data_IF_229741567604
#
_entry.id   IF_229741567604
#
_cell.length_a   1.000
_cell.length_b   1.000
_cell.length_c   1.000
_cell.angle_alpha   90.00
_cell.angle_beta   90.00
_cell.angle_gamma   90.00
#
_symmetry.space_group_name_H-M   'P 1'
#
loop_
_entity.id
_entity.type
_entity.pdbx_description
1 polymer ?
#
# COMPACT_ATOMS: atom_id res chain seq x y z
N UNK A 1 -0.05 29.07 44.74
CA UNK A 1 0.70 28.87 43.98
C UNK A 1 0.74 26.82 44.22
N UNK A 2 -0.07 25.99 43.34
CA UNK A 2 0.08 24.59 42.85
C UNK A 2 1.32 24.20 41.58
N UNK A 3 2.35 24.24 42.78
CA UNK A 3 3.11 23.01 42.27
C UNK A 3 2.60 21.65 41.78
N UNK A 4 2.54 21.28 40.45
CA UNK A 4 2.02 19.84 40.06
C UNK A 4 3.30 19.16 39.66
N UNK A 5 3.73 18.32 40.95
CA UNK A 5 4.65 16.94 40.58
C UNK A 5 4.34 16.26 40.19
N UNK A 6 4.76 16.23 38.45
CA UNK A 6 4.86 15.57 37.59
C UNK A 6 6.12 14.22 38.07
N UNK A 7 5.80 13.30 38.12
CA UNK A 7 6.10 11.80 38.81
C UNK A 7 7.23 11.98 37.92
N UNK A 8 8.89 11.33 38.31
CA UNK A 8 9.53 11.55 37.25
C UNK A 8 9.91 10.42 36.40
N UNK A 9 9.20 9.62 36.57
CA UNK A 9 8.63 8.27 35.50
C UNK A 9 7.42 8.69 34.64
N UNK A 10 6.82 9.98 34.55
CA UNK A 10 5.62 10.23 33.61
C UNK A 10 6.55 11.18 32.50
N UNK A 11 8.04 12.03 32.90
CA UNK A 11 8.52 12.76 32.42
C UNK A 11 9.24 11.66 31.76
N UNK A 12 9.99 10.71 31.92
CA UNK A 12 10.99 9.52 30.97
C UNK A 12 9.98 8.96 30.06
N UNK A 13 8.77 8.51 30.80
CA UNK A 13 7.66 8.19 29.76
C UNK A 13 7.69 9.17 28.87
N UNK A 14 7.17 10.10 29.25
CA UNK A 14 6.59 11.60 27.39
C UNK A 14 8.17 11.27 26.78
N UNK A 15 9.50 11.31 27.38
CA UNK A 15 10.78 11.61 26.61
C UNK A 15 10.80 10.32 25.73
N UNK A 16 10.34 9.02 26.08
CA UNK A 16 10.59 8.11 25.48
C UNK A 16 9.73 7.87 24.84
N UNK A 17 8.32 8.32 24.59
CA UNK A 17 7.23 8.53 23.20
C UNK A 17 7.56 9.19 22.34
N UNK A 18 8.00 10.51 23.08
CA UNK A 18 8.32 11.45 21.64
C UNK A 18 10.01 11.14 21.18
N UNK A 19 10.58 9.97 21.81
CA UNK A 19 11.85 9.51 20.61
C UNK A 19 11.86 8.66 20.68
N UNK A 20 10.32 7.76 20.80
CA UNK A 20 10.07 6.42 19.58
C UNK A 20 9.22 7.09 18.34
N UNK A 21 8.49 8.57 18.51
CA UNK A 21 7.92 9.03 17.63
C UNK A 21 8.32 9.57 16.50
N UNK A 22 9.85 10.29 16.69
CA UNK A 22 11.07 10.91 16.17
C UNK A 22 11.92 9.81 15.31
N UNK A 23 12.46 8.61 16.26
CA UNK A 23 12.89 7.81 15.78
C UNK A 23 12.43 6.63 15.05
N UNK A 24 11.49 6.40 15.49
CA UNK A 24 10.71 5.47 14.57
C UNK A 24 9.29 5.85 13.89
N UNK A 25 9.39 5.89 12.65
CA UNK A 25 8.30 6.36 12.51
C UNK A 25 6.87 5.03 12.66
N UNK A 26 6.45 5.40 13.68
CA UNK A 26 5.59 4.65 14.81
C UNK A 26 4.15 5.09 14.28
N UNK A 27 4.04 6.63 13.62
CA UNK A 27 2.93 6.67 12.50
C UNK A 27 2.49 5.95 11.20
N UNK A 28 3.49 5.77 10.93
CA UNK A 28 3.89 4.95 9.36
C UNK A 28 3.34 3.17 9.73
N UNK A 29 4.36 2.69 11.23
CA UNK A 29 3.92 1.46 11.04
C UNK A 29 2.67 1.38 11.83
N UNK A 30 2.05 2.03 12.58
CA UNK A 30 0.48 1.98 13.15
C UNK A 30 -0.55 2.39 12.17
N UNK A 31 -0.36 3.10 10.90
CA UNK A 31 -1.51 3.14 9.81
C UNK A 31 -1.32 1.98 8.66
N UNK A 32 -0.23 1.30 8.86
CA UNK A 32 0.11 0.09 7.98
C UNK A 32 -0.58 -1.32 8.59
N UNK A 33 -0.28 -1.22 10.14
CA UNK A 33 -1.12 -2.09 10.15
C UNK A 33 -2.99 -2.08 10.85
N UNK A 34 -3.27 -0.69 10.77
CA UNK A 34 -4.73 -0.31 10.22
C UNK A 34 -5.14 -0.80 9.19
N UNK A 35 -4.58 0.12 8.21
CA UNK A 35 -4.80 -0.56 6.78
C UNK A 35 -4.70 -2.48 6.47
N UNK A 36 -4.09 -2.84 6.70
CA UNK A 36 -4.27 -4.08 6.96
C UNK A 36 -5.47 -5.08 7.77
N UNK A 37 -5.73 -4.56 8.80
CA UNK A 37 -6.70 -5.14 9.59
C UNK A 37 -7.92 -4.48 8.96
N UNK A 38 -8.41 -3.67 8.91
CA UNK A 38 -9.47 -3.16 8.03
C UNK A 38 -9.46 -4.00 6.59
N UNK A 39 -8.59 -3.90 5.70
CA UNK A 39 -8.78 -4.94 4.77
C UNK A 39 -9.17 -6.20 4.95
N UNK A 40 -8.76 -7.18 5.89
CA UNK A 40 -9.10 -8.04 6.51
C UNK A 40 -10.50 -8.28 7.03
N UNK A 41 -10.57 -7.31 8.03
CA UNK A 41 -12.22 -8.00 8.60
C UNK A 41 -12.91 -7.06 8.15
N UNK A 42 -13.08 -5.26 7.40
CA UNK A 42 -14.07 -4.72 7.14
C UNK A 42 -14.39 -4.87 5.79
N UNK A 43 -12.86 -4.83 5.03
CA UNK A 43 -13.82 -4.66 3.42
C UNK A 43 -13.83 -5.92 3.01
N UNK A 44 -14.67 -6.23 2.01
CA UNK A 44 -14.87 -6.91 0.51
C UNK A 44 -13.56 -7.51 0.14
N UNK A 45 -13.46 -8.48 -0.11
CA UNK A 45 -12.57 -9.09 -1.14
C UNK A 45 -12.72 -8.45 -2.51
N UNK A 46 -11.59 -8.66 -3.28
CA UNK A 46 -11.93 -7.61 -4.16
C UNK A 46 -11.18 -8.73 -5.68
N UNK A 47 -11.55 -8.64 -6.73
CA UNK A 47 -10.82 -9.01 -8.09
C UNK A 47 -9.26 -8.66 -8.26
N UNK A 48 -8.38 -9.46 -8.56
CA UNK A 48 -7.31 -8.73 -8.79
C UNK A 48 -7.06 -7.86 -9.87
N UNK A 49 -8.53 -7.76 -11.21
CA UNK A 49 -7.99 -6.97 -12.20
C UNK A 49 -8.95 -5.50 -11.69
N UNK A 50 -9.73 -5.58 -10.24
CA UNK A 50 -10.55 -4.53 -9.96
C UNK A 50 -10.25 -3.54 -9.99
N UNK A 51 -10.26 -1.94 -10.05
CA UNK A 51 -9.43 -1.12 -9.07
C UNK A 51 -9.62 -0.51 -7.56
N UNK A 52 -8.84 -0.75 -6.56
CA UNK A 52 -9.36 -0.67 -4.79
C UNK A 52 -8.74 0.76 -4.93
N UNK A 53 -10.07 0.93 -4.27
CA UNK A 53 -9.79 2.68 -3.86
C UNK A 53 -9.25 2.41 -2.35
N UNK A 54 -8.23 3.58 -2.04
CA UNK A 54 -8.12 3.49 -0.50
C UNK A 54 -7.82 5.22 -0.44
N UNK A 55 -9.00 5.48 0.50
CA UNK A 55 -8.63 7.01 1.60
C UNK A 55 -8.00 7.25 2.26
N UNK A 56 -6.83 8.37 2.27
CA UNK A 56 -5.87 9.03 3.00
C UNK A 56 -5.96 10.70 3.29
N UNK A 57 -5.58 10.58 4.62
CA UNK A 57 -5.44 11.94 4.92
C UNK A 57 -4.66 12.65 5.00
N UNK A 58 -3.79 13.68 4.27
CA UNK A 58 -2.72 14.55 3.70
C UNK A 58 -2.53 15.32 5.33
N UNK A 59 -1.64 14.83 6.36
CA UNK A 59 -1.35 15.54 7.49
C UNK A 59 -0.41 16.82 7.32
N UNK A 60 -0.17 17.73 8.45
CA UNK A 60 0.83 18.93 8.41
C UNK A 60 2.00 18.51 7.84
N UNK A 61 2.45 16.89 8.55
CA UNK A 61 3.99 16.48 8.13
C UNK A 61 3.95 15.88 6.84
N UNK A 62 3.00 15.91 5.66
CA UNK A 62 3.53 15.12 4.52
C UNK A 62 3.12 16.32 3.63
N UNK A 63 3.28 18.00 3.90
CA UNK A 63 2.93 18.79 3.28
C UNK A 63 4.24 19.01 3.29
N UNK A 64 4.63 19.23 1.74
CA UNK A 64 6.57 20.19 1.77
C UNK A 64 6.62 21.59 2.43
N UNK A 65 8.05 21.75 2.51
CA UNK A 65 8.27 22.84 3.56
C UNK A 65 8.07 23.91 2.96
N UNK A 66 7.35 24.08 1.38
CA UNK A 66 6.59 25.97 1.02
C UNK A 66 5.50 25.27 1.48
N UNK A 67 4.74 24.34 2.49
CA UNK A 67 3.46 24.34 2.45
C UNK A 67 2.18 24.54 1.25
N UNK A 68 2.71 24.51 0.23
CA UNK A 68 1.60 24.76 -1.09
C UNK A 68 1.39 23.30 -1.68
N UNK A 69 2.38 21.96 -1.41
CA UNK A 69 2.42 21.02 -2.21
C UNK A 69 2.62 19.46 -1.09
N UNK A 70 2.12 18.51 -1.48
CA UNK A 70 2.38 17.53 -1.02
C UNK A 70 3.76 16.99 -0.83
N UNK A 71 4.13 16.71 -0.38
CA UNK A 71 5.97 15.90 -0.23
C UNK A 71 5.92 14.41 -1.46
N UNK A 72 6.97 14.71 -2.23
CA UNK A 72 6.68 13.33 -3.29
C UNK A 72 7.14 11.70 -2.76
N UNK A 73 7.44 12.26 -1.95
CA UNK A 73 8.01 10.95 -1.13
C UNK A 73 6.97 10.30 -0.35
N UNK A 74 6.00 11.44 -0.16
CA UNK A 74 4.78 10.83 1.07
C UNK A 74 3.96 10.16 -0.24
N UNK A 75 3.87 10.65 -1.72
CA UNK A 75 3.12 9.65 -2.82
C UNK A 75 3.14 7.83 -2.57
N UNK A 76 4.96 7.68 -2.46
CA UNK A 76 5.45 6.70 -2.31
C UNK A 76 5.12 5.74 -0.85
N UNK A 77 5.06 6.58 -0.08
CA UNK A 77 4.10 6.00 1.14
C UNK A 77 2.86 5.49 1.11
N UNK A 78 1.95 6.77 0.64
CA UNK A 78 0.28 6.19 0.35
C UNK A 78 0.17 5.17 -0.43
N UNK A 79 1.05 4.85 -1.81
CA UNK A 79 1.26 3.90 -2.33
C UNK A 79 1.38 2.17 -2.00
N UNK A 80 2.00 2.42 -0.47
CA UNK A 80 2.63 1.42 0.13
C UNK A 80 1.42 0.63 1.10
N UNK A 81 0.58 1.85 1.83
CA UNK A 81 -0.66 1.24 1.69
C UNK A 81 -2.25 0.64 1.01
N UNK A 82 -1.94 1.85 -0.17
CA UNK A 82 -2.80 0.99 -1.14
C UNK A 82 -2.44 -0.33 -1.76
N UNK A 83 -0.82 -0.86 -1.85
CA UNK A 83 -0.67 -2.21 -2.12
C UNK A 83 -0.78 -2.94 -1.06
N UNK A 84 -0.78 -3.01 -0.05
CA UNK A 84 -1.13 -3.72 1.37
C UNK A 84 -2.49 -4.00 1.28
N UNK A 85 -3.57 -3.17 1.22
CA UNK A 85 -5.29 -2.97 1.02
C UNK A 85 -5.04 -4.10 -0.21
N UNK A 86 -4.74 -3.69 -1.62
CA UNK A 86 -5.04 -4.64 -2.20
C UNK A 86 -4.34 -6.03 -2.23
N UNK A 87 -3.42 -6.32 -1.77
CA UNK A 87 -2.80 -7.54 -1.32
C UNK A 87 -3.81 -8.22 -0.33
N UNK A 88 -4.20 -7.52 0.42
CA UNK A 88 -4.96 -8.43 1.57
C UNK A 88 -6.44 -9.08 0.96
N UNK A 89 -7.05 -7.94 -0.09
CA UNK A 89 -8.57 -8.41 0.07
C UNK A 89 -8.52 -9.06 -1.47
N UNK A 90 -7.18 -9.16 -2.19
CA UNK A 90 -7.01 -10.17 -3.26
C UNK A 90 -6.71 -11.71 -2.67
N UNK A 91 -6.13 -11.42 -2.11
CA UNK A 91 -5.36 -12.52 -1.60
C UNK A 91 -3.92 -12.73 -2.04
N UNK A 92 -3.66 -11.85 -2.84
CA UNK A 92 -2.19 -12.16 -3.99
C UNK A 92 -1.46 -12.69 -3.31
N UNK A 93 -0.52 -11.85 -2.22
CA UNK A 93 0.27 -12.43 -1.53
C UNK A 93 0.32 -13.75 -1.07
N UNK A 94 -0.87 -14.13 -0.33
CA UNK A 94 -1.11 -15.25 0.39
C UNK A 94 -0.76 -16.60 -1.10
N UNK A 95 -2.01 -16.40 -1.89
CA UNK A 95 -1.18 -17.37 -3.47
C UNK A 95 0.53 -17.35 -3.73
N UNK A 96 0.97 -16.14 -3.86
CA UNK A 96 2.52 -16.13 -3.95
C UNK A 96 3.06 -17.06 -3.14
N UNK A 97 2.51 -16.85 -2.12
CA UNK A 97 3.14 -18.01 -0.83
C UNK A 97 2.80 -19.03 -0.39
N UNK A 98 1.40 -19.28 -1.10
CA UNK A 98 1.12 -21.07 -1.44
C UNK A 98 1.88 -21.34 -2.44
N UNK A 99 2.40 -20.46 -3.77
CA UNK A 99 3.12 -21.66 -4.57
C UNK A 99 4.56 -21.50 -4.57
N UNK A 100 4.72 -21.17 -3.25
CA UNK A 100 6.44 -20.94 -3.40
C UNK A 100 7.34 -19.97 -3.25
N UNK A 101 6.06 -18.92 -3.56
CA UNK A 101 6.72 -17.59 -4.67
C UNK A 101 7.21 -16.09 -3.60
N UNK A 102 8.31 -15.68 -3.72
CA UNK A 102 9.12 -14.62 -3.12
C UNK A 102 9.03 -13.24 -4.14
N UNK A 103 8.94 -11.60 -3.72
CA UNK A 103 9.10 -10.75 -4.26
C UNK A 103 11.04 -10.57 -4.12
N UNK A 104 11.66 -11.15 -5.40
CA UNK A 104 13.02 -10.82 -5.49
C UNK A 104 13.28 -9.73 -6.55
N UNK A 105 14.74 -9.27 -6.52
CA UNK A 105 15.25 -8.40 -7.24
C UNK A 105 16.31 -8.91 -8.88
N UNK A 106 15.94 -9.91 -9.44
CA UNK A 106 16.20 -10.60 -10.87
C UNK A 106 15.41 -10.65 -12.39
N UNK A 107 15.67 -11.11 -13.48
CA UNK A 107 15.32 -10.96 -14.58
C UNK A 107 14.68 -12.18 -14.95
N UNK A 108 13.42 -12.17 -15.72
CA UNK A 108 12.51 -13.09 -16.30
C UNK A 108 10.62 -12.41 -16.48
N UNK A 109 9.92 -13.06 -16.98
CA UNK A 109 8.84 -12.76 -17.36
C UNK A 109 7.69 -12.54 -16.61
N UNK A 110 7.83 -12.54 -15.01
CA UNK A 110 7.09 -13.02 -14.34
C UNK A 110 6.88 -11.92 -13.20
N UNK A 111 6.45 -10.66 -14.37
CA UNK A 111 6.21 -9.33 -13.55
C UNK A 111 4.89 -8.84 -13.72
N UNK A 112 3.88 -8.24 -12.48
CA UNK A 112 3.06 -7.53 -12.26
C UNK A 112 3.19 -6.28 -12.63
N UNK A 113 2.17 -5.42 -13.23
CA UNK A 113 2.41 -4.01 -13.15
C UNK A 113 1.39 -3.55 -12.19
N UNK A 114 1.06 -2.60 -11.64
CA UNK A 114 -0.06 -2.27 -10.58
C UNK A 114 0.24 -0.58 -10.46
N UNK A 115 -0.79 0.28 -11.56
CA UNK A 115 -0.96 1.31 -11.54
C UNK A 115 -1.73 2.54 -9.94
N UNK A 116 -1.00 3.25 -9.85
CA UNK A 116 -1.00 3.77 -8.76
C UNK A 116 -1.81 5.40 -9.33
N UNK A 117 -3.17 6.03 -9.04
CA UNK A 117 -3.65 7.22 -9.38
C UNK A 117 -4.04 7.90 -7.76
N UNK A 118 -3.40 8.77 -7.80
CA UNK A 118 -3.93 9.88 -6.44
C UNK A 118 -4.50 11.12 -6.74
N UNK A 119 -5.93 10.60 -6.35
CA UNK A 119 -7.14 11.89 -6.60
C UNK A 119 -7.43 12.85 -5.57
N UNK A 120 -7.33 14.08 -5.63
CA UNK A 120 -7.95 14.78 -4.55
C UNK A 120 -9.54 15.39 -4.55
N UNK A 121 -9.61 15.75 -3.59
CA UNK A 121 -11.12 16.52 -3.52
C UNK A 121 -12.11 16.80 -4.95
N UNK A 122 -11.12 17.45 -5.79
CA UNK A 122 -11.99 17.52 -6.97
C UNK A 122 -11.62 17.01 -7.59
N UNK A 123 -10.91 15.43 -7.73
CA UNK A 123 -11.22 14.57 -8.86
C UNK A 123 -9.73 15.25 -9.46
N UNK A 124 -9.23 16.03 -9.16
CA UNK A 124 -7.50 16.28 -10.15
C UNK A 124 -6.95 14.97 -9.51
N UNK A 125 -6.33 14.55 -10.77
CA UNK A 125 -4.56 13.65 -10.28
C UNK A 125 -3.65 14.88 -10.02
N UNK A 126 -3.33 14.28 -9.06
CA UNK A 126 -2.17 14.81 -8.35
C UNK A 126 -0.52 14.19 -8.64
N UNK A 127 -0.58 12.94 -8.90
CA UNK A 127 0.10 11.68 -9.33
C UNK A 127 -0.38 10.34 -9.86
N UNK A 128 0.36 10.22 -10.75
CA UNK A 128 0.31 8.59 -11.04
C UNK A 128 1.62 8.03 -10.91
N UNK A 129 1.71 6.84 -10.57
CA UNK A 129 2.88 5.97 -10.46
C UNK A 129 2.36 4.48 -10.17
N UNK A 130 3.15 3.69 -11.22
CA UNK A 130 3.86 2.50 -11.85
C UNK A 130 4.56 1.79 -11.23
N UNK A 131 4.05 0.70 -10.38
CA UNK A 131 4.81 -0.44 -9.51
C UNK A 131 5.35 -1.49 -10.08
N UNK A 132 5.83 -1.97 -10.60
CA UNK A 132 6.65 -2.88 -11.36
C UNK A 132 6.99 -4.09 -10.45
N UNK A 133 6.76 -4.92 -9.85
CA UNK A 133 6.58 -6.34 -9.48
C UNK A 133 6.78 -7.70 -9.56
N UNK A 134 7.89 -7.84 -9.51
CA UNK A 134 8.34 -9.02 -9.81
C UNK A 134 8.01 -10.38 -9.01
N UNK A 135 7.22 -11.09 -8.99
CA UNK A 135 7.22 -12.96 -8.79
C UNK A 135 8.36 -13.54 -9.37
N UNK A 136 8.67 -14.29 -8.11
CA UNK A 136 9.99 -15.55 -7.98
C UNK A 136 9.45 -16.76 -7.88
N UNK A 137 9.94 -17.79 -8.22
CA UNK A 137 9.78 -19.69 -8.48
C UNK A 137 7.90 -19.74 -8.51
N UNK A 138 7.61 -18.55 -9.18
CA UNK A 138 6.11 -19.07 -9.68
C UNK A 138 5.68 -17.89 -10.95
N UNK A 139 4.92 -18.45 -11.70
CA UNK A 139 4.56 -17.69 -13.03
C UNK A 139 3.48 -16.65 -12.66
N UNK A 140 3.97 -15.02 -12.82
CA UNK A 140 2.58 -14.13 -12.81
C UNK A 140 1.62 -14.66 -13.71
N UNK A 141 1.22 -15.39 -14.34
CA UNK A 141 0.31 -16.00 -15.35
C UNK A 141 -0.61 -16.67 -14.62
N UNK A 142 0.34 -17.89 -13.74
CA UNK A 142 -0.45 -18.68 -13.32
C UNK A 142 -0.80 -18.46 -11.31
N UNK A 143 -0.78 -17.15 -11.33
CA UNK A 143 -1.18 -16.59 -9.90
C UNK A 143 -2.26 -15.58 -10.50
N UNK A 144 -2.51 -15.26 -11.25
CA UNK A 144 -3.70 -14.34 -11.63
C UNK A 144 -4.75 -15.57 -12.22
N UNK A 145 -4.89 -16.36 -12.88
CA UNK A 145 -5.36 -17.31 -13.03
C UNK A 145 -6.30 -18.28 -11.70
N UNK A 146 -5.00 -18.57 -10.88
CA UNK A 146 -5.34 -18.90 -9.84
C UNK A 146 -6.25 -18.16 -8.88
N UNK A 147 -5.84 -16.77 -9.13
CA UNK A 147 -6.18 -15.81 -7.93
C UNK A 147 -8.24 -15.71 -8.79
N UNK A 148 -8.30 -15.34 -10.23
CA UNK A 148 -9.22 -15.23 -10.79
C UNK A 148 -10.56 -16.46 -10.45
N UNK A 149 -9.67 -17.74 -10.70
CA UNK A 149 -10.40 -18.71 -10.10
C UNK A 149 -11.00 -19.28 -8.88
N UNK A 150 -10.11 -18.42 -7.61
CA UNK A 150 -10.37 -18.61 -6.52
C UNK A 150 -11.40 -17.51 -5.97
N UNK A 151 -11.48 -16.59 -6.95
CA UNK A 151 -12.64 -14.90 -6.60
C UNK A 151 -13.40 -15.22 -7.48
N UNK A 152 -13.34 -14.91 -8.48
CA UNK A 152 -13.98 -15.10 -9.46
C UNK A 152 -14.96 -15.90 -10.63
N UNK A 153 -14.51 -16.91 -9.98
CA UNK A 153 -15.53 -18.31 -10.71
C UNK A 153 -15.09 -18.18 -12.21
N UNK A 154 -13.79 -17.45 -12.85
CA UNK A 154 -13.94 -16.93 -14.29
C UNK A 154 -15.19 -16.01 -14.99
N UNK A 155 -15.67 -15.45 -13.90
CA UNK A 155 -16.73 -14.22 -13.90
C UNK A 155 -16.12 -12.58 -14.19
N UNK A 156 -14.80 -12.84 -14.38
CA UNK A 156 -14.15 -11.57 -14.41
C UNK A 156 -13.83 -10.87 -15.86
N UNK A 157 -13.58 -9.72 -16.44
CA UNK A 157 -13.09 -9.48 -17.51
C UNK A 157 -11.95 -10.40 -18.03
N UNK A 158 -11.33 -10.27 -19.48
CA UNK A 158 -9.82 -10.87 -19.63
C UNK A 158 -9.12 -10.41 -18.78
N UNK A 159 -7.87 -10.50 -18.89
CA UNK A 159 -6.48 -9.55 -18.07
C UNK A 159 -6.55 -8.82 -19.63
N UNK A 160 -5.98 -7.79 -19.38
CA UNK A 160 -5.09 -6.78 -20.56
C UNK A 160 -4.04 -7.75 -21.37
N UNK A 161 -4.19 -8.30 -22.71
CA UNK A 161 -3.55 -8.82 -23.44
C UNK A 161 -2.30 -7.85 -23.75
N UNK A 162 -1.74 -6.54 -23.60
CA UNK A 162 -0.52 -5.98 -24.18
C UNK A 162 -1.15 -4.78 -22.91
N UNK A 163 0.17 -4.64 -22.85
CA UNK A 163 0.92 -3.66 -21.56
C UNK A 163 0.60 -2.29 -22.21
N UNK A 164 -0.61 -1.39 -21.78
CA UNK A 164 -0.26 0.30 -22.35
C UNK A 164 0.97 1.01 -22.26
N UNK A 165 0.91 1.36 -23.46
CA UNK A 165 2.55 2.31 -23.73
C UNK A 165 2.50 3.33 -23.20
N UNK A 166 1.65 3.95 -22.17
CA UNK A 166 1.93 4.63 -21.41
C UNK A 166 2.76 4.24 -20.10
N UNK A 167 2.88 3.11 -20.14
CA UNK A 167 3.63 2.38 -19.00
C UNK A 167 5.20 2.13 -19.65
N UNK A 168 5.07 1.69 -20.71
CA UNK A 168 6.54 1.35 -21.45
C UNK A 168 7.45 2.77 -21.69
N UNK A 169 7.17 3.89 -21.30
CA UNK A 169 7.92 5.16 -21.78
C UNK A 169 8.51 5.94 -20.30
#
# INVERSE_FOLDING_TARGET
MWTVCLPGWGAAAVAGVLLLYGSLDVAYFARMMYTVAKARYYKKKACILDTTQVESWCLLNDVDTLLYHMNNARYLRELDFARADFYERTGLYSSIKAAGGAVAIYWDEKTVFMEHEFVGPGGFVHAVAVCRQRVIDTSAAAIAELLLQLHCAGACRPPPSKMPPEVIA
#
